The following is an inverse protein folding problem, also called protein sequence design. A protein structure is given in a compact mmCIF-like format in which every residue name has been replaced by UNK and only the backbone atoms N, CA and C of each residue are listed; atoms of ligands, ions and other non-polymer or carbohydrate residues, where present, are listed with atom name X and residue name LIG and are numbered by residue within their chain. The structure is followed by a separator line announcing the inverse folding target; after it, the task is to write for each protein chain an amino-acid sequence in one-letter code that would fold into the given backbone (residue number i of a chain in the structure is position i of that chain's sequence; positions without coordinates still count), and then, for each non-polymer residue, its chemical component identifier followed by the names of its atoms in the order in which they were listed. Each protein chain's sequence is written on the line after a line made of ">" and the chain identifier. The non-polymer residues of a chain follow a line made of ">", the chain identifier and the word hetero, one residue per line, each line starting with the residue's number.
data_IF_105180793421
#
_entry.id   IF_105180793421
#
_cell.length_a   1.000
_cell.length_b   1.000
_cell.length_c   1.000
_cell.angle_alpha   90.00
_cell.angle_beta   90.00
_cell.angle_gamma   90.00
#
_symmetry.space_group_name_H-M   'P 1'
#
loop_
_entity.id
_entity.type
_entity.pdbx_description
1 polymer ?
#
# COMPACT_ATOMS: atom_id res chain seq x y z
N UNK A 1 7.07 3.36 -8.14
CA UNK A 1 7.19 5.05 -7.64
C UNK A 1 6.04 5.60 -7.08
N UNK A 2 5.40 5.18 -8.21
CA UNK A 2 4.11 6.11 -7.92
C UNK A 2 3.00 6.42 -6.18
N UNK A 3 3.02 5.00 -5.51
CA UNK A 3 2.89 4.92 -4.61
C UNK A 3 3.12 5.76 -3.36
N UNK A 4 4.74 5.62 -3.28
CA UNK A 4 5.49 6.55 -2.68
C UNK A 4 5.39 8.29 -2.88
N UNK A 5 5.35 8.43 -4.19
CA UNK A 5 5.17 9.96 -4.18
C UNK A 5 3.97 10.17 -3.80
N UNK A 6 2.48 9.83 -4.10
CA UNK A 6 1.77 10.25 -3.61
C UNK A 6 1.88 10.06 -2.06
N UNK A 7 2.43 9.33 -1.27
CA UNK A 7 3.02 9.24 0.08
C UNK A 7 3.11 10.19 0.80
N UNK A 8 4.29 10.64 0.36
CA UNK A 8 5.25 12.17 0.21
C UNK A 8 4.55 13.28 -0.15
N UNK A 9 3.87 13.29 -1.04
CA UNK A 9 3.55 14.70 -1.46
C UNK A 9 1.88 14.73 -0.38
N UNK A 10 1.39 13.87 -0.05
CA UNK A 10 0.21 14.00 0.88
C UNK A 10 0.19 14.41 2.12
N UNK A 11 1.77 13.99 2.90
CA UNK A 11 2.05 14.11 4.25
C UNK A 11 2.94 15.42 4.09
N UNK A 12 3.59 15.70 2.62
CA UNK A 12 4.17 16.77 2.97
C UNK A 12 3.01 18.27 3.27
N UNK A 13 2.14 18.14 2.24
CA UNK A 13 0.83 19.26 1.91
C UNK A 13 -0.17 19.01 2.92
N UNK A 14 -0.05 17.78 3.61
CA UNK A 14 -0.80 17.79 4.84
C UNK A 14 -0.61 18.32 6.48
N UNK A 15 1.16 18.32 6.45
CA UNK A 15 1.97 18.88 7.13
C UNK A 15 1.40 20.73 7.05
N UNK A 16 2.01 20.81 6.32
CA UNK A 16 2.44 22.34 5.55
C UNK A 16 0.57 23.26 6.13
N UNK A 17 -0.34 22.63 5.64
CA UNK A 17 -1.80 22.90 6.45
C UNK A 17 -1.77 22.99 7.40
N UNK A 18 -1.23 21.94 8.03
CA UNK A 18 -1.65 21.81 9.71
C UNK A 18 -1.00 22.82 10.69
N UNK A 19 0.48 23.27 9.91
CA UNK A 19 0.92 24.09 10.10
C UNK A 19 0.58 25.61 9.79
N UNK A 20 -0.01 25.72 8.77
CA UNK A 20 -0.63 26.91 8.34
C UNK A 20 -2.07 27.56 9.52
N UNK A 21 -2.68 25.99 9.36
CA UNK A 21 -4.40 26.00 9.93
C UNK A 21 -3.92 26.28 11.27
N UNK A 22 -4.10 25.66 12.14
CA UNK A 22 -3.83 25.49 13.10
C UNK A 22 -3.31 25.58 14.03
N UNK A 23 -1.68 25.95 13.55
CA UNK A 23 -0.74 26.63 14.18
C UNK A 23 -0.22 25.42 15.24
N UNK A 24 -0.06 23.99 15.31
CA UNK A 24 0.66 22.78 15.77
C UNK A 24 0.71 21.96 14.53
N UNK A 25 1.74 21.53 14.79
CA UNK A 25 2.20 20.10 13.77
C UNK A 25 1.70 18.85 14.29
N UNK A 26 0.47 18.21 13.76
CA UNK A 26 0.32 16.76 13.96
C UNK A 26 0.35 15.97 12.88
N UNK A 27 1.67 15.38 12.91
CA UNK A 27 3.11 14.76 12.27
C UNK A 27 2.26 13.29 12.84
N UNK A 28 1.67 12.71 13.75
CA UNK A 28 0.51 11.80 13.26
C UNK A 28 -0.35 11.55 12.76
N UNK A 29 -1.59 12.55 12.36
CA UNK A 29 -2.50 12.43 11.60
C UNK A 29 -2.09 12.74 9.88
N UNK A 30 -0.64 13.60 9.92
CA UNK A 30 -0.44 13.58 8.84
C UNK A 30 0.41 12.06 7.91
N UNK A 31 0.97 11.94 9.21
CA UNK A 31 1.40 10.47 8.85
C UNK A 31 0.31 9.22 7.94
N UNK A 32 -0.23 9.42 9.17
CA UNK A 32 -1.83 8.24 8.78
C UNK A 32 -2.66 9.04 7.68
N UNK A 33 -2.96 9.98 7.16
CA UNK A 33 -3.60 10.59 6.41
C UNK A 33 -2.67 10.23 5.00
N UNK A 34 -1.29 10.42 4.88
CA UNK A 34 -0.77 9.96 3.79
C UNK A 34 -0.85 8.62 3.31
N UNK A 35 -0.86 7.90 4.06
CA UNK A 35 -0.92 6.00 4.50
C UNK A 35 -1.77 6.14 3.57
N UNK A 36 -3.56 6.39 4.34
CA UNK A 36 -4.72 6.36 4.05
C UNK A 36 -4.66 6.31 2.49
N UNK A 37 -4.49 8.24 1.76
CA UNK A 37 -4.89 7.96 0.22
C UNK A 37 -3.97 7.47 -0.20
N UNK A 38 -2.88 6.89 -0.07
CA UNK A 38 -1.60 6.19 -0.77
C UNK A 38 -2.66 5.02 -0.89
N UNK A 39 -3.07 4.03 0.31
CA UNK A 39 -4.20 3.07 0.49
C UNK A 39 -5.16 2.95 -0.81
N UNK A 40 -5.96 4.02 -0.71
CA UNK A 40 -6.48 4.24 -1.69
C UNK A 40 -6.36 4.14 -3.22
N UNK A 41 -5.17 5.22 -3.32
CA UNK A 41 -4.68 4.88 -4.56
C UNK A 41 -4.12 3.82 -5.09
N UNK A 42 -3.19 2.86 -4.64
CA UNK A 42 -2.82 1.63 -4.69
C UNK A 42 -4.30 0.41 -4.70
N UNK A 43 -5.66 0.88 -4.16
CA UNK A 43 -6.42 -0.11 -4.10
C UNK A 43 -7.10 -0.05 -5.23
N UNK A 44 -7.29 1.75 -6.02
CA UNK A 44 -7.91 2.15 -7.54
C UNK A 44 -7.10 0.53 -8.72
N UNK A 45 -5.74 0.29 -8.15
CA UNK A 45 -5.10 -0.03 -9.21
C UNK A 45 -5.67 -1.59 -9.18
N UNK A 46 -6.10 -2.18 -8.53
CA UNK A 46 -6.70 -3.75 -8.42
C UNK A 46 -7.73 -3.52 -9.77
N UNK A 47 -9.27 -2.84 -9.22
CA UNK A 47 -10.27 -2.60 -10.19
C UNK A 47 -9.07 -2.48 -11.73
N UNK A 48 -8.48 -0.94 -12.06
CA UNK A 48 -8.58 -0.80 -12.92
C UNK A 48 -7.76 -2.02 -13.72
N UNK A 49 -6.31 -2.24 -13.53
CA UNK A 49 -5.75 -2.92 -14.03
C UNK A 49 -5.35 -4.35 -13.42
N UNK A 50 -6.70 -4.69 -13.16
CA UNK A 50 -6.79 -6.70 -13.28
C UNK A 50 -6.50 -6.91 -13.56
N UNK A 51 -6.63 -7.56 -15.01
CA UNK A 51 -6.10 -8.16 -16.08
C UNK A 51 -4.17 -8.64 -15.78
N UNK A 52 -3.19 -7.31 -15.80
CA UNK A 52 -2.04 -6.94 -15.01
C UNK A 52 -2.06 -7.63 -13.79
N UNK A 53 -2.60 -7.04 -13.01
CA UNK A 53 -2.73 -8.01 -11.14
C UNK A 53 -2.70 -9.24 -11.37
N UNK A 54 -3.63 -9.43 -11.83
CA UNK A 54 -4.10 -11.66 -12.29
C UNK A 54 -2.87 -12.41 -12.81
N UNK A 55 -1.80 -11.61 -13.56
CA UNK A 55 -0.31 -12.29 -13.76
C UNK A 55 0.64 -12.15 -12.62
N UNK A 56 0.68 -11.55 -12.07
CA UNK A 56 1.09 -11.51 -10.38
C UNK A 56 0.99 -12.52 -9.64
N UNK A 57 -0.22 -13.15 -9.99
CA UNK A 57 -0.57 -13.74 -9.07
C UNK A 57 0.03 -15.78 -8.77
N UNK A 58 0.29 -16.05 -8.08
CA UNK A 58 1.42 -17.47 -8.53
C UNK A 58 0.48 -18.21 -8.84
N UNK A 59 1.43 -19.42 -9.68
CA UNK A 59 0.50 -20.40 -10.31
C UNK A 59 -0.19 -21.49 -9.64
N UNK A 60 0.12 -21.79 -8.47
CA UNK A 60 -0.26 -23.20 -7.29
C UNK A 60 -1.48 -21.88 -6.91
N UNK A 61 -1.93 -21.15 -7.10
CA UNK A 61 -3.62 -20.60 -7.12
C UNK A 61 -4.42 -20.77 -8.11
N UNK A 62 -5.71 -21.64 -8.38
CA UNK A 62 -6.12 -21.43 -9.32
C UNK A 62 -6.50 -20.42 -9.66
N UNK A 63 -6.63 -20.81 -11.37
CA UNK A 63 -6.83 -19.63 -12.47
C UNK A 63 -8.35 -19.00 -11.71
N UNK A 64 -8.88 -19.79 -11.73
CA UNK A 64 -10.43 -19.24 -11.64
C UNK A 64 -10.59 -18.65 -10.08
N UNK A 65 -9.64 -18.67 -9.26
CA UNK A 65 -10.05 -17.45 -7.75
C UNK A 65 -8.97 -16.56 -8.25
N UNK A 66 -7.81 -16.45 -9.16
CA UNK A 66 -6.64 -15.49 -9.24
C UNK A 66 -7.59 -13.86 -9.27
N UNK A 67 -8.39 -13.92 -10.07
CA UNK A 67 -9.32 -12.49 -10.22
C UNK A 67 -9.96 -12.20 -8.85
N UNK A 68 -10.38 -13.33 -8.11
CA UNK A 68 -10.96 -12.81 -6.80
C UNK A 68 -10.44 -12.35 -6.11
N UNK A 69 -9.04 -12.71 -5.47
CA UNK A 69 -7.95 -12.72 -4.70
C UNK A 69 -7.54 -10.86 -4.93
N UNK A 70 -7.15 -10.89 -6.44
CA UNK A 70 -6.89 -9.43 -6.91
C UNK A 70 -7.89 -8.49 -6.14
N UNK A 71 -9.67 -8.58 -6.64
CA UNK A 71 -10.30 -7.97 -5.84
C UNK A 71 -10.41 -7.74 -4.40
N UNK A 72 -10.22 -8.65 -3.47
CA UNK A 72 -10.12 -9.20 -2.24
C UNK A 72 -8.93 -8.18 -1.65
N UNK A 73 -8.04 -8.65 -2.44
CA UNK A 73 -6.77 -7.65 -2.07
C UNK A 73 -6.55 -5.96 -2.01
N UNK A 74 -7.64 -5.40 -3.04
CA UNK A 74 -8.10 -4.32 -3.18
C UNK A 74 -8.60 -3.86 -2.07
N UNK A 75 -9.79 -4.72 -1.79
CA UNK A 75 -10.82 -4.37 -0.49
C UNK A 75 -9.99 -4.69 0.82
N UNK A 76 -9.28 -5.11 0.90
CA UNK A 76 -8.15 -5.20 1.83
C UNK A 76 -7.18 -3.74 1.73
N UNK A 77 -7.24 -2.94 1.37
CA UNK A 77 -6.19 -2.37 1.48
C UNK A 77 -7.34 -0.86 1.48
N UNK A 78 -8.94 -1.34 0.90
CA UNK A 78 -9.53 -0.20 1.19
C UNK A 78 -9.78 -0.02 2.99
N UNK A 79 -10.05 -1.34 3.09
CA UNK A 79 -10.15 -1.38 4.63
C UNK A 79 -9.33 -0.85 6.00
N UNK A 80 -8.01 -1.40 5.55
CA UNK A 80 -7.13 -1.02 5.83
C UNK A 80 -7.15 0.44 6.05
N UNK A 81 -7.13 1.65 5.16
CA UNK A 81 -7.36 2.54 5.12
C UNK A 81 -8.20 3.65 6.15
N UNK A 82 -9.41 2.55 6.05
CA UNK A 82 -10.57 3.02 6.34
C UNK A 82 -9.97 2.77 8.33
N UNK A 83 -9.26 1.93 8.99
CA UNK A 83 -8.53 1.47 9.73
C UNK A 83 -8.08 1.96 10.56
N UNK A 84 -7.07 2.41 10.09
CA UNK A 84 -5.89 3.31 10.55
C UNK A 84 -6.10 4.63 10.89
N UNK A 85 -7.09 5.47 10.32
CA UNK A 85 -8.31 6.84 10.53
C UNK A 85 -8.53 6.68 11.59
N UNK A 86 -9.62 5.38 12.29
CA UNK A 86 -10.31 5.20 12.94
C UNK A 86 -9.69 4.91 14.64
N UNK A 87 -9.87 5.68 15.89
CA UNK A 87 -9.42 5.42 17.07
C UNK A 87 -9.08 4.14 17.23
N UNK A 88 -10.12 3.41 17.31
CA UNK A 88 -10.39 2.08 17.97
C UNK A 88 -9.76 1.22 16.83
N UNK A 89 -9.49 1.23 15.40
CA UNK A 89 -8.90 0.17 14.76
C UNK A 89 -8.03 0.31 14.40
N UNK A 90 -7.55 1.07 14.76
CA UNK A 90 -5.96 1.80 14.02
C UNK A 90 -5.10 0.58 14.50
N UNK A 91 -4.28 0.44 15.91
CA UNK A 91 -3.41 -0.64 16.24
C UNK A 91 -3.92 -2.41 14.98
N UNK A 92 -5.57 -2.27 15.33
CA UNK A 92 -5.23 -3.73 14.91
C UNK A 92 -5.27 -3.58 13.05
N UNK A 93 -5.74 -2.31 12.10
CA UNK A 93 -5.57 -2.32 11.22
C UNK A 93 -4.16 -1.97 10.77
N UNK A 94 -2.99 -1.49 11.49
CA UNK A 94 -1.69 -1.25 11.53
C UNK A 94 -1.13 -2.87 11.40
N UNK A 95 -1.17 -3.77 12.37
CA UNK A 95 -0.78 -4.63 12.32
C UNK A 95 -1.52 -5.61 10.95
N UNK A 96 -2.66 -5.47 10.58
CA UNK A 96 -2.72 -6.39 9.38
C UNK A 96 -2.53 -5.66 7.99
N UNK A 97 -1.97 -4.58 8.26
CA UNK A 97 -1.60 -4.32 7.01
C UNK A 97 0.00 -4.56 6.60
N UNK A 98 0.71 -4.31 8.08
CA UNK A 98 1.88 -4.84 8.02
C UNK A 98 2.27 -6.33 7.83
N UNK A 99 1.31 -7.32 8.39
CA UNK A 99 0.96 -8.50 7.84
C UNK A 99 0.96 -8.84 6.32
N UNK A 100 -0.51 -8.17 6.29
CA UNK A 100 -0.72 -7.64 4.14
C UNK A 100 0.84 -7.51 3.82
N UNK A 101 1.38 -6.55 3.90
CA UNK A 101 2.24 -5.77 2.43
C UNK A 101 3.51 -7.29 3.02
N UNK A 102 3.60 -7.86 3.95
CA UNK A 102 4.80 -8.75 4.27
C UNK A 102 3.92 -10.27 3.41
N UNK A 103 3.10 -10.77 3.18
CA UNK A 103 2.47 -11.42 2.54
C UNK A 103 2.04 -11.53 1.16
N UNK A 104 2.45 -9.63 0.45
CA UNK A 104 2.60 -9.75 -1.11
C UNK A 104 3.63 -10.02 -1.55
N UNK A 105 4.92 -10.25 -0.63
CA UNK A 105 6.18 -9.95 -1.14
C UNK A 105 6.32 -11.77 -2.21
N UNK A 106 5.65 -12.86 -2.05
CA UNK A 106 5.73 -13.67 -2.62
C UNK A 106 5.29 -13.19 -4.24
N UNK A 107 4.04 -12.87 -4.56
CA UNK A 107 3.39 -12.44 -5.71
C UNK A 107 4.31 -11.39 -6.60
N UNK A 108 5.18 -9.94 -5.45
CA UNK A 108 6.03 -8.98 -6.15
C UNK A 108 7.42 -9.88 -6.61
N UNK A 109 7.69 -11.03 -5.92
CA UNK A 109 9.01 -11.56 -6.81
C UNK A 109 8.31 -12.54 -7.82
N UNK A 110 7.77 -13.10 -7.75
CA UNK A 110 6.91 -14.02 -9.21
C UNK A 110 6.68 -12.70 -9.98
N UNK A 111 6.13 -11.81 -9.91
CA UNK A 111 5.69 -10.88 -10.91
C UNK A 111 7.06 -10.37 -12.01
N UNK A 112 8.27 -10.35 -10.51
CA UNK A 112 9.53 -10.33 -11.53
C UNK A 112 9.97 -11.26 -12.00
N UNK A 113 10.19 -12.56 -11.67
CA UNK A 113 10.50 -13.17 -12.42
C UNK A 113 9.83 -13.75 -14.16
N UNK A 114 8.43 -13.54 -14.09
CA UNK A 114 7.54 -13.39 -15.29
C UNK A 114 8.00 -12.25 -15.84
N UNK A 115 8.42 -11.11 -15.17
CA UNK A 115 8.94 -9.45 -16.25
C UNK A 115 7.11 -9.01 -16.34
N UNK A 116 5.52 -9.35 -15.40
CA UNK A 116 4.81 -9.19 -15.70
C UNK A 116 4.92 -7.57 -15.80
N UNK A 117 4.05 -6.68 -16.68
CA UNK A 117 3.97 -5.27 -16.84
C UNK A 117 1.90 -5.29 -16.42
N UNK A 118 2.15 -4.82 -15.00
CA UNK A 118 0.78 -4.29 -14.59
C UNK A 118 -0.22 -3.61 -15.74
N UNK A 119 0.22 -2.49 -16.29
CA UNK A 119 -0.15 -1.42 -16.86
C UNK A 119 -0.65 -2.18 -18.45
N UNK A 120 -0.39 -2.81 -18.83
CA UNK A 120 -0.44 -3.32 -20.71
C UNK A 120 -1.05 -5.14 -19.97
N UNK A 121 -0.94 -5.19 -19.04
CA UNK A 121 -1.44 -6.63 -18.73
C UNK A 121 -0.74 -7.84 -19.70
N UNK A 122 0.74 -7.97 -19.81
CA UNK A 122 1.36 -8.51 -20.65
C UNK A 122 3.19 -8.83 -19.38
N UNK A 123 3.87 -9.82 -20.26
CA UNK A 123 5.21 -10.11 -20.00
C UNK A 123 6.40 -9.07 -20.23
N UNK A 124 5.91 -7.83 -21.00
CA UNK A 124 6.91 -6.91 -21.31
C UNK A 124 7.75 -5.99 -19.84
N UNK A 125 7.40 -5.90 -19.05
CA UNK A 125 7.65 -5.41 -17.28
C UNK A 125 9.59 -5.60 -17.24
N UNK A 126 9.53 -4.59 -15.97
CA UNK A 126 10.93 -4.03 -16.00
C UNK A 126 11.82 -4.60 -15.74
N UNK A 127 11.33 -6.58 -14.83
CA UNK A 127 11.59 -7.59 -14.16
C UNK A 127 12.59 -7.61 -12.90
N UNK A 128 13.84 -7.65 -12.82
CA UNK A 128 14.79 -7.57 -11.72
C UNK A 128 14.76 -5.86 -11.12
N UNK A 129 14.83 -4.65 -11.56
CA UNK A 129 15.02 -3.79 -11.40
C UNK A 129 13.73 -3.45 -10.75
N UNK A 130 12.59 -3.97 -11.31
CA UNK A 130 10.88 -3.91 -10.56
C UNK A 130 11.16 -4.59 -8.59
N UNK A 131 12.03 -5.20 -8.66
CA UNK A 131 11.96 -6.06 -7.41
C UNK A 131 13.00 -5.02 -6.85
N UNK A 132 13.88 -4.87 -6.80
CA UNK A 132 15.52 -3.90 -6.17
C UNK A 132 14.55 -2.58 -5.57
N UNK A 133 13.41 -1.69 -6.34
CA UNK A 133 13.06 -0.80 -5.40
C UNK A 133 11.78 -0.98 -5.07
N UNK A 134 11.05 -2.56 -5.27
CA UNK A 134 10.17 -2.55 -4.22
C UNK A 134 9.97 -3.15 -2.63
N UNK A 135 10.94 -4.20 -2.95
CA UNK A 135 11.75 -4.47 -1.46
C UNK A 135 11.97 -3.00 -0.47
N UNK A 136 12.80 -2.20 -0.71
CA UNK A 136 13.19 -1.19 0.06
C UNK A 136 11.56 -0.48 0.28
N UNK A 137 10.97 0.06 -0.94
CA UNK A 137 9.87 0.70 -0.46
C UNK A 137 8.71 -0.22 0.33
N UNK A 138 8.88 -1.12 0.60
CA UNK A 138 7.81 -2.11 1.16
C UNK A 138 8.69 -2.18 2.62
N UNK A 139 9.66 -2.34 2.88
CA UNK A 139 10.21 -2.18 4.14
C UNK A 139 9.92 -0.69 4.69
N UNK A 140 9.99 0.43 4.00
CA UNK A 140 9.80 1.86 4.40
C UNK A 140 8.34 1.90 4.70
N UNK A 141 7.82 1.00 3.84
CA UNK A 141 5.90 1.35 4.49
C UNK A 141 5.82 0.09 5.04
N UNK A 142 6.20 -0.63 6.27
CA UNK A 142 6.03 -1.16 6.81
C UNK A 142 6.45 -0.45 8.50
N UNK A 143 8.06 0.17 7.85
CA UNK A 143 8.07 0.69 9.17
C UNK A 143 7.40 2.25 9.25
N UNK A 144 7.13 2.84 8.14
CA UNK A 144 6.00 4.06 8.65
C UNK A 144 4.91 3.44 9.02
N UNK A 145 4.16 2.37 8.47
CA UNK A 145 2.49 1.98 9.09
C UNK A 145 2.88 1.56 10.69
N UNK A 146 4.25 1.08 11.21
CA UNK A 146 4.40 0.55 12.73
C UNK A 146 4.37 2.17 13.04
N UNK A 147 5.33 3.02 12.81
CA UNK A 147 5.84 4.08 13.33
C UNK A 147 4.36 4.48 13.65
N UNK A 148 3.08 5.07 12.74
CA UNK A 148 2.30 6.25 12.50
C UNK A 148 1.04 5.14 12.92
N UNK A 149 0.59 3.96 12.74
CA UNK A 149 -0.33 3.36 13.27
C UNK A 149 -0.41 2.33 14.45
N UNK A 150 0.64 1.96 15.14
CA UNK A 150 1.34 0.79 16.15
C UNK A 150 1.65 1.86 16.97
N UNK A 151 3.05 2.71 16.58
CA UNK A 151 3.74 2.84 18.07
C UNK A 151 3.16 3.84 18.45
N UNK A 152 2.76 5.21 17.85
CA UNK A 152 2.00 6.50 18.21
C UNK A 152 0.67 6.23 18.02
N UNK A 153 0.23 5.56 18.47
CA UNK A 153 -1.41 5.15 18.18
C UNK A 153 -2.30 6.46 18.88
N UNK A 154 -1.83 7.04 19.56
CA UNK A 154 -2.53 8.29 20.08
C UNK A 154 -1.86 9.96 19.70
N UNK A 155 -2.95 10.93 19.37
CA UNK A 155 -2.46 12.03 19.53
C UNK A 155 -2.04 12.32 20.96
N UNK A 156 -1.21 12.81 21.54
CA UNK A 156 -0.87 13.58 22.91
C UNK A 156 -1.02 15.24 22.67
#
# INVERSE_FOLDING_TARGET
>A
MKPLIVLVSVFGLSMLFSYTFHQREDLYFSGRLALCVMLLFTSIAHFVFIKGMVLMVPPFIPNAIKKLIVIITGLIEIAGAAGIMLYETRITAGYLLVIFLIAMLPANVYATQRRVNMEQGDFSGPGMYYLIFRIPMQLFLIVWTYYFAIAHPYPF
#
